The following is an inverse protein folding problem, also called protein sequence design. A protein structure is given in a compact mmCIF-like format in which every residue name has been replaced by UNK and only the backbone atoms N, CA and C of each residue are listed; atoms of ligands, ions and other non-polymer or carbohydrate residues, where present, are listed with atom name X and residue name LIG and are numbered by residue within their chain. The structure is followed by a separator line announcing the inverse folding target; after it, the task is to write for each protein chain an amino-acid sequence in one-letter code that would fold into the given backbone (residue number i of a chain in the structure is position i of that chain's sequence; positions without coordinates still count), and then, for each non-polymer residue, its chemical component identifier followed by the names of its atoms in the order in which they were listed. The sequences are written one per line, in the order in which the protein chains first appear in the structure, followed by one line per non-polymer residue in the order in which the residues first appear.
data_IF_654365424030
#
_entry.id   IF_654365424030
#
_cell.length_a   1.000
_cell.length_b   1.000
_cell.length_c   1.000
_cell.angle_alpha   90.00
_cell.angle_beta   90.00
_cell.angle_gamma   90.00
#
_symmetry.space_group_name_H-M   'P 1'
#
loop_
_entity.id
_entity.type
_entity.pdbx_description
1 polymer ?
#
# COMPACT_ATOMS: atom_id res chain seq x y z
N UNK A 1 -9.73 51.22 8.38
CA UNK A 1 -9.12 49.93 9.08
C UNK A 1 -9.68 48.53 8.34
N UNK A 2 -8.96 47.97 7.96
CA UNK A 2 -9.40 46.87 6.88
C UNK A 2 -10.03 45.68 7.74
N UNK A 3 -11.52 45.16 8.01
CA UNK A 3 -11.44 43.65 7.80
C UNK A 3 -11.40 43.09 9.62
N UNK A 4 -11.94 41.67 9.64
CA UNK A 4 -12.86 40.54 9.16
C UNK A 4 -13.20 40.06 9.93
N UNK A 5 -13.87 39.22 9.73
CA UNK A 5 -14.69 37.51 11.19
C UNK A 5 -15.96 38.22 10.13
N UNK A 6 -17.06 37.04 10.18
CA UNK A 6 -16.82 35.78 10.06
C UNK A 6 -17.78 35.35 8.87
N UNK A 7 -17.07 34.42 8.27
CA UNK A 7 -17.90 33.52 7.40
C UNK A 7 -17.87 31.92 7.33
N UNK A 8 -19.26 31.81 8.39
CA UNK A 8 -19.43 30.45 8.36
C UNK A 8 -20.42 30.07 6.92
N UNK A 9 -19.87 29.17 6.45
CA UNK A 9 -20.42 28.29 4.97
C UNK A 9 -21.45 27.20 6.04
N UNK A 10 -22.57 27.38 5.82
CA UNK A 10 -22.98 26.19 6.35
C UNK A 10 -23.45 24.83 5.07
N UNK A 11 -23.37 23.76 5.65
CA UNK A 11 -23.02 23.07 4.40
C UNK A 11 -25.18 22.10 5.02
N UNK A 12 -25.51 22.41 3.81
CA UNK A 12 -26.99 21.36 3.56
C UNK A 12 -26.72 19.69 3.58
N UNK A 13 -27.36 19.13 5.08
CA UNK A 13 -27.26 18.11 4.97
C UNK A 13 -28.86 17.42 4.32
N UNK A 14 -28.44 16.99 2.64
CA UNK A 14 -29.23 16.17 2.05
C UNK A 14 -29.25 14.86 2.44
N UNK A 15 -30.21 14.42 3.42
CA UNK A 15 -30.33 12.57 3.76
C UNK A 15 -30.85 11.98 2.29
N UNK A 16 -30.46 11.68 1.38
CA UNK A 16 -30.45 10.68 0.72
C UNK A 16 -30.97 9.29 0.34
N UNK A 17 -31.63 8.81 0.85
CA UNK A 17 -32.08 7.30 0.88
C UNK A 17 -31.61 6.52 -0.14
N UNK A 18 -30.34 6.27 -0.67
CA UNK A 18 -29.89 5.67 -1.65
C UNK A 18 -29.70 3.82 -1.66
N UNK A 19 -30.64 3.34 -2.26
CA UNK A 19 -30.39 1.93 -3.19
C UNK A 19 -28.78 2.21 -3.27
N UNK A 20 -28.06 1.58 -3.44
CA UNK A 20 -26.61 1.70 -3.48
C UNK A 20 -26.25 1.64 -5.22
N UNK A 21 -26.38 3.04 -5.97
CA UNK A 21 -25.76 3.15 -6.73
C UNK A 21 -24.17 2.80 -6.86
N UNK A 22 -23.69 1.92 -7.79
CA UNK A 22 -22.55 1.63 -7.64
C UNK A 22 -21.81 3.02 -8.47
N UNK A 23 -20.86 4.04 -7.74
CA UNK A 23 -20.49 5.24 -8.32
C UNK A 23 -19.82 4.66 -9.51
N UNK A 24 -20.28 5.55 -10.84
CA UNK A 24 -20.23 5.88 -11.87
C UNK A 24 -18.87 6.05 -12.47
N UNK A 25 -17.90 6.18 -11.52
CA UNK A 25 -16.48 6.56 -11.15
C UNK A 25 -15.69 5.51 -10.35
N UNK A 26 -14.70 5.03 -10.71
CA UNK A 26 -13.54 4.69 -9.99
C UNK A 26 -12.84 5.86 -9.80
N UNK A 27 -12.06 5.61 -8.80
CA UNK A 27 -11.07 6.99 -8.05
C UNK A 27 -9.96 6.81 -7.68
N UNK A 28 -8.68 6.72 -8.24
CA UNK A 28 -7.56 6.26 -7.89
C UNK A 28 -6.56 7.52 -7.20
N UNK A 29 -5.98 7.25 -5.91
CA UNK A 29 -5.34 7.82 -5.05
C UNK A 29 -3.86 7.43 -5.33
N UNK A 30 -3.00 8.34 -5.78
CA UNK A 30 -1.80 7.96 -6.46
C UNK A 30 -0.51 8.94 -5.36
N UNK A 31 0.08 8.74 -4.94
CA UNK A 31 1.61 9.01 -4.40
C UNK A 31 2.51 8.68 -5.39
N UNK A 32 2.91 9.46 -6.34
CA UNK A 32 4.50 9.71 -7.10
C UNK A 32 5.13 10.28 -6.65
N UNK A 33 6.24 9.35 -6.52
CA UNK A 33 7.67 9.21 -6.26
C UNK A 33 8.76 9.14 -7.67
N UNK A 34 9.14 10.59 -8.13
CA UNK A 34 9.87 10.97 -9.17
C UNK A 34 11.59 10.67 -8.95
N UNK A 35 12.09 10.21 -10.15
CA UNK A 35 13.39 9.48 -9.95
C UNK A 35 14.10 10.56 -9.58
N UNK A 36 14.97 10.81 -7.83
CA UNK A 36 16.18 11.55 -7.86
C UNK A 36 16.85 12.31 -8.70
N UNK A 37 16.79 13.67 -8.79
CA UNK A 37 17.67 14.96 -9.65
C UNK A 37 18.54 15.31 -8.54
N UNK A 38 19.45 15.00 -8.65
CA UNK A 38 21.26 15.49 -7.50
C UNK A 38 21.07 14.97 -6.23
N UNK A 39 20.06 13.54 -6.40
CA UNK A 39 20.31 13.15 -4.44
C UNK A 39 18.89 13.44 -4.23
N UNK A 40 17.61 13.93 -4.31
CA UNK A 40 16.82 14.82 -3.90
C UNK A 40 15.68 13.91 -4.68
N UNK A 41 14.40 13.28 -4.11
CA UNK A 41 13.57 12.81 -4.68
C UNK A 41 12.48 13.95 -4.65
N UNK A 42 11.76 13.71 -5.12
CA UNK A 42 10.68 14.58 -5.84
C UNK A 42 8.97 13.67 -5.19
N UNK A 43 7.94 14.40 -4.60
CA UNK A 43 6.73 13.80 -4.67
C UNK A 43 5.53 14.83 -5.26
N UNK A 44 4.73 14.16 -5.92
CA UNK A 44 3.98 14.50 -6.71
C UNK A 44 2.22 13.67 -6.01
N UNK A 45 1.19 14.16 -6.08
CA UNK A 45 0.19 13.30 -5.75
C UNK A 45 -1.11 13.64 -6.63
N UNK A 46 -1.41 12.57 -7.18
CA UNK A 46 -2.43 12.14 -8.42
C UNK A 46 -3.72 11.63 -7.88
N UNK A 47 -4.73 12.21 -8.11
CA UNK A 47 -6.37 11.72 -8.28
C UNK A 47 -6.58 11.93 -9.74
N UNK A 48 -6.91 10.01 -9.76
CA UNK A 48 -7.87 10.46 -10.82
C UNK A 48 -9.28 9.71 -10.76
N UNK A 49 -10.12 10.02 -11.37
CA UNK A 49 -11.62 10.07 -11.92
C UNK A 49 -11.82 9.11 -12.93
N UNK A 50 -12.30 8.14 -13.23
CA UNK A 50 -12.47 7.44 -14.51
C UNK A 50 -13.38 7.12 -14.49
N UNK A 51 -14.40 7.63 -15.41
CA UNK A 51 -15.93 6.81 -15.94
C UNK A 51 -15.70 5.46 -16.01
N UNK A 52 -16.85 4.73 -15.18
CA UNK A 52 -16.92 3.10 -15.92
C UNK A 52 -17.28 2.59 -17.15
N UNK A 53 -18.04 4.22 -18.18
CA UNK A 53 -18.93 3.67 -18.92
C UNK A 53 -18.18 4.53 -20.20
N UNK A 54 -17.54 5.38 -19.93
CA UNK A 54 -17.75 6.17 -20.97
C UNK A 54 -16.07 7.04 -20.81
N UNK A 55 -15.11 7.31 -22.39
CA UNK A 55 -14.13 7.58 -22.11
C UNK A 55 -14.07 9.04 -21.56
N UNK A 56 -14.56 9.19 -20.22
CA UNK A 56 -13.80 10.43 -19.53
C UNK A 56 -13.32 10.32 -18.63
N UNK A 57 -12.75 10.73 -18.41
CA UNK A 57 -11.13 10.91 -17.13
C UNK A 57 -10.58 12.15 -16.95
N UNK A 58 -10.82 12.59 -15.45
CA UNK A 58 -10.52 13.80 -14.86
C UNK A 58 -9.29 13.16 -14.37
N UNK A 59 -8.07 14.38 -14.07
CA UNK A 59 -6.91 13.99 -13.21
C UNK A 59 -6.95 15.42 -12.75
N UNK A 60 -6.37 15.22 -11.64
CA UNK A 60 -6.50 16.41 -10.47
C UNK A 60 -4.16 15.84 -10.04
N UNK A 61 -3.51 16.97 -10.16
CA UNK A 61 -2.23 16.76 -9.89
C UNK A 61 -1.62 18.21 -9.11
N UNK A 62 -1.37 17.55 -7.43
CA UNK A 62 -1.11 18.79 -6.64
C UNK A 62 0.42 18.15 -6.17
N UNK A 63 0.86 19.23 -5.71
CA UNK A 63 2.32 18.89 -4.68
C UNK A 63 2.03 19.40 -3.32
N UNK A 64 0.70 19.43 -3.23
CA UNK A 64 0.75 19.62 -1.62
C UNK A 64 0.13 18.41 -1.17
N UNK A 65 0.55 17.68 -0.22
CA UNK A 65 0.01 16.72 0.50
C UNK A 65 -1.43 16.80 1.24
N UNK A 66 -1.26 18.04 1.76
CA UNK A 66 -2.64 18.58 2.69
C UNK A 66 -3.68 18.54 1.24
N UNK A 67 -3.87 18.70 0.62
CA UNK A 67 -4.67 18.95 -0.72
C UNK A 67 -4.74 17.70 -1.08
N UNK A 68 -4.13 16.89 -1.28
CA UNK A 68 -4.53 15.36 -1.79
C UNK A 68 -5.50 14.56 -0.52
N UNK A 69 -4.67 14.60 0.74
CA UNK A 69 -5.66 14.34 2.29
C UNK A 69 -6.89 14.81 2.53
N UNK A 70 -6.95 16.42 2.01
CA UNK A 70 -8.58 16.36 1.77
C UNK A 70 -9.49 15.95 0.88
N UNK A 71 -9.15 15.83 0.19
CA UNK A 71 -9.57 15.06 -1.30
C UNK A 71 -10.15 14.06 -1.18
N UNK A 72 -9.10 13.31 -0.66
CA UNK A 72 -9.18 11.89 0.57
C UNK A 72 -10.32 11.43 1.20
N UNK A 73 -10.47 12.48 2.45
CA UNK A 73 -11.27 12.80 3.54
C UNK A 73 -12.62 12.65 3.21
N UNK A 74 -12.86 13.96 2.18
CA UNK A 74 -13.73 14.26 1.36
C UNK A 74 -14.82 13.15 1.03
N UNK A 75 -13.71 12.46 0.12
CA UNK A 75 -14.14 11.46 -0.89
C UNK A 75 -14.53 9.99 0.11
N UNK A 76 -13.69 10.12 1.15
CA UNK A 76 -14.49 8.57 2.03
C UNK A 76 -15.86 9.08 2.67
N UNK A 77 -15.58 10.25 3.21
CA UNK A 77 -16.90 10.94 3.99
C UNK A 77 -18.18 10.38 3.02
N UNK A 78 -18.13 10.87 1.95
CA UNK A 78 -19.60 10.26 0.87
C UNK A 78 -19.72 8.45 0.82
N UNK A 79 -19.04 8.03 1.43
CA UNK A 79 -18.79 6.44 1.04
C UNK A 79 -20.23 5.74 2.24
N UNK A 80 -20.59 5.36 1.90
CA UNK A 80 -21.12 4.65 3.08
C UNK A 80 -20.38 3.82 4.45
N UNK A 81 -20.53 3.90 5.20
CA UNK A 81 -20.23 3.60 6.78
C UNK A 81 -19.21 2.47 6.84
N UNK A 82 -19.70 1.37 6.51
CA UNK A 82 -19.10 -0.17 6.63
C UNK A 82 -17.48 0.00 5.51
N UNK A 83 -17.55 1.47 4.13
CA UNK A 83 -16.49 1.34 3.79
C UNK A 83 -15.35 2.93 4.15
N UNK A 84 -14.83 2.23 5.47
CA UNK A 84 -14.21 2.75 6.32
C UNK A 84 -12.67 2.94 6.36
N UNK A 85 -11.80 1.75 5.82
CA UNK A 85 -10.73 1.35 5.29
C UNK A 85 -10.01 1.91 4.01
N UNK A 86 -8.51 2.24 4.35
CA UNK A 86 -7.64 2.64 2.97
C UNK A 86 -6.57 1.60 3.07
N UNK A 87 -6.41 1.31 1.73
CA UNK A 87 -5.23 0.30 1.75
C UNK A 87 -4.12 1.15 1.09
N UNK A 88 -3.44 1.11 1.77
CA UNK A 88 -1.84 1.76 1.03
C UNK A 88 -1.42 0.24 0.08
N UNK A 89 -0.93 0.98 -1.06
CA UNK A 89 -0.52 -0.48 -2.25
C UNK A 89 1.12 0.11 -1.99
N UNK A 90 2.30 -0.68 -2.12
CA UNK A 90 3.75 -0.78 -2.45
C UNK A 90 4.43 -1.50 -3.77
N UNK A 91 4.29 -1.56 -5.14
CA UNK A 91 4.42 -2.55 -5.71
C UNK A 91 5.89 -3.02 -5.89
N UNK A 92 6.08 -3.86 -6.40
CA UNK A 92 7.54 -4.41 -6.42
C UNK A 92 8.31 -3.54 -7.74
N UNK A 93 9.40 -4.23 -7.78
CA UNK A 93 10.18 -4.05 -9.43
C UNK A 93 8.74 -3.80 -10.53
N UNK A 94 9.19 -2.70 -11.52
CA UNK A 94 8.14 -3.18 -12.68
C UNK A 94 6.73 -2.41 -12.45
N UNK A 95 6.80 -2.00 -10.96
CA UNK A 95 4.74 -2.04 -10.98
C UNK A 95 4.72 -0.82 -11.09
N UNK A 96 5.67 0.50 -11.37
CA UNK A 96 5.10 1.86 -11.60
C UNK A 96 4.87 1.35 -13.34
N UNK A 97 5.69 1.18 -14.18
CA UNK A 97 5.15 0.77 -15.69
C UNK A 97 3.50 1.12 -16.01
N UNK A 98 3.60 2.01 -16.57
CA UNK A 98 1.85 2.12 -16.98
C UNK A 98 1.26 0.58 -17.38
N UNK A 99 1.46 -0.37 -17.78
CA UNK A 99 0.50 -1.27 -19.01
C UNK A 99 0.43 -2.52 -17.02
N UNK A 100 1.44 -2.52 -16.50
CA UNK A 100 1.52 -3.21 -15.15
C UNK A 100 0.71 -2.94 -14.33
N UNK A 101 0.52 -1.53 -13.67
CA UNK A 101 0.37 -0.29 -12.96
C UNK A 101 -0.64 -0.62 -13.04
N UNK A 102 -2.01 -0.25 -14.38
CA UNK A 102 -3.07 -0.36 -14.51
C UNK A 102 -3.68 -1.78 -14.39
N UNK A 103 -2.72 -2.97 -15.44
CA UNK A 103 -3.21 -4.19 -15.06
C UNK A 103 -3.25 -4.57 -13.09
N UNK A 104 -2.15 -4.43 -12.48
CA UNK A 104 -2.12 -4.78 -10.88
C UNK A 104 -3.31 -4.24 -10.14
N UNK A 105 -3.47 -2.83 -10.30
CA UNK A 105 -4.15 -1.96 -9.88
C UNK A 105 -5.80 -2.45 -9.97
N UNK A 106 -6.10 -2.82 -11.50
CA UNK A 106 -7.42 -3.72 -11.80
C UNK A 106 -7.53 -4.56 -11.02
N UNK A 107 -6.40 -5.75 -10.53
CA UNK A 107 -6.50 -6.63 -9.83
C UNK A 107 -7.00 -6.75 -8.81
N UNK A 108 -6.18 -5.52 -8.15
CA UNK A 108 -6.40 -5.13 -6.76
C UNK A 108 -8.03 -4.72 -6.17
N UNK A 109 -8.34 -3.28 -7.03
CA UNK A 109 -9.58 -2.57 -6.96
C UNK A 109 -11.09 -3.58 -7.31
N UNK A 110 -10.98 -4.54 -8.06
CA UNK A 110 -11.95 -5.95 -8.07
C UNK A 110 -12.02 -6.54 -6.88
N UNK A 111 -10.86 -6.99 -6.24
CA UNK A 111 -10.34 -7.79 -5.10
C UNK A 111 -11.03 -6.65 -3.72
N UNK A 112 -10.86 -5.74 -3.72
CA UNK A 112 -11.02 -5.06 -2.32
C UNK A 112 -11.81 -3.84 -2.38
N UNK A 113 -12.19 -2.88 -3.88
CA UNK A 113 -12.97 -1.78 -4.04
C UNK A 113 -14.39 -2.45 -4.51
N UNK A 114 -14.16 -3.50 -5.40
CA UNK A 114 -15.34 -3.58 -5.75
C UNK A 114 -16.11 -5.11 -5.11
N UNK A 115 -15.40 -5.23 -4.26
CA UNK A 115 -15.90 -6.72 -2.91
C UNK A 115 -16.56 -6.18 -2.30
N UNK A 116 -18.09 -6.36 -2.43
CA UNK A 116 -19.20 -5.99 -1.54
C UNK A 116 -18.87 -6.12 0.20
N UNK A 117 -18.05 -7.70 0.07
CA UNK A 117 -17.59 -7.95 1.21
C UNK A 117 -16.38 -7.66 2.46
N UNK A 118 -16.09 -6.52 1.28
CA UNK A 118 -14.67 -6.32 1.34
C UNK A 118 -15.17 -4.66 2.39
N UNK A 119 -14.26 -4.11 3.23
CA UNK A 119 -14.28 -2.27 4.06
C UNK A 119 -13.19 -1.71 3.47
N UNK A 120 -13.01 -1.80 2.65
CA UNK A 120 -12.14 -1.03 1.93
C UNK A 120 -12.61 0.27 0.90
N UNK A 121 -12.53 1.15 1.37
CA UNK A 121 -13.17 2.89 1.15
C UNK A 121 -12.30 2.69 -0.16
N UNK A 122 -10.64 3.25 -0.15
CA UNK A 122 -9.82 3.81 -1.01
C UNK A 122 -8.30 2.68 -1.14
N UNK A 123 -8.15 2.82 -2.26
CA UNK A 123 -6.08 2.64 -2.31
C UNK A 123 -5.80 3.51 -2.36
N UNK A 124 -4.38 3.87 -1.76
CA UNK A 124 -3.52 4.75 -2.06
C UNK A 124 -2.66 3.89 -2.34
N UNK A 125 -1.56 4.13 -3.53
CA UNK A 125 -0.98 3.23 -4.62
C UNK A 125 0.42 4.44 -4.50
N UNK A 126 1.57 3.41 -3.87
CA UNK A 126 2.55 4.40 -3.80
C UNK A 126 3.44 3.77 -5.55
N UNK A 127 3.50 5.40 -6.47
CA UNK A 127 4.32 4.73 -7.39
C UNK A 127 5.86 5.15 -7.56
N UNK A 128 6.58 4.22 -7.65
CA UNK A 128 8.10 4.40 -6.97
C UNK A 128 8.61 4.10 -8.52
N UNK A 129 10.01 4.92 -8.58
CA UNK A 129 10.94 4.46 -9.87
C UNK A 129 11.53 3.07 -9.59
N UNK A 130 11.16 1.85 -10.02
CA UNK A 130 11.51 0.80 -9.75
C UNK A 130 11.64 0.01 -10.92
N UNK A 131 11.30 0.72 -12.21
CA UNK A 131 11.28 0.22 -13.44
C UNK A 131 12.64 0.01 -14.46
N UNK A 132 13.90 0.05 -13.80
CA UNK A 132 15.15 -0.19 -14.54
C UNK A 132 15.26 -1.63 -14.52
N UNK A 133 16.10 -2.00 -15.69
CA UNK A 133 16.66 -3.22 -16.10
C UNK A 133 17.41 -4.02 -15.17
N UNK A 134 18.25 -3.15 -14.46
CA UNK A 134 18.98 -3.56 -13.73
C UNK A 134 18.47 -3.47 -11.97
N UNK A 135 18.25 -4.89 -11.59
CA UNK A 135 18.20 -5.01 -10.44
C UNK A 135 18.57 -4.76 -9.13
N UNK A 136 20.00 -4.09 -9.39
CA UNK A 136 20.85 -3.21 -8.20
C UNK A 136 20.51 -1.93 -8.57
N UNK A 137 20.14 -1.48 -9.73
CA UNK A 137 19.73 0.11 -9.79
C UNK A 137 18.70 0.36 -9.08
N UNK A 138 17.33 -0.39 -9.36
CA UNK A 138 16.02 -0.42 -8.23
C UNK A 138 16.18 -0.65 -6.97
N UNK A 139 17.26 -1.60 -6.38
CA UNK A 139 17.27 -1.57 -4.66
C UNK A 139 18.43 -0.77 -4.11
N UNK A 140 19.00 -0.27 -5.15
CA UNK A 140 19.48 1.56 -5.03
C UNK A 140 18.98 2.57 -4.72
N UNK A 141 17.82 2.87 -5.71
CA UNK A 141 16.68 3.64 -5.92
C UNK A 141 15.88 3.31 -4.71
N UNK A 142 15.44 1.93 -3.61
CA UNK A 142 14.61 2.45 -2.58
C UNK A 142 15.48 2.89 -1.32
N UNK A 143 16.64 3.07 -1.12
CA UNK A 143 17.44 3.74 -0.21
C UNK A 143 17.83 5.22 -0.77
N UNK A 144 17.61 5.38 -1.62
CA UNK A 144 17.63 6.88 -2.42
C UNK A 144 16.29 7.31 -2.19
N UNK A 145 15.37 6.79 -1.77
CA UNK A 145 13.79 7.63 -1.76
C UNK A 145 13.15 7.67 -0.59
N UNK A 146 13.80 6.61 0.32
CA UNK A 146 13.16 6.28 1.35
C UNK A 146 12.71 7.53 2.70
N UNK A 147 13.96 8.08 2.62
CA UNK A 147 14.11 9.43 3.31
C UNK A 147 13.19 10.55 3.09
N UNK A 148 12.49 10.46 1.99
CA UNK A 148 11.61 11.52 1.46
C UNK A 148 10.27 11.02 1.40
N UNK A 149 10.18 10.01 1.40
CA UNK A 149 8.75 8.87 1.53
C UNK A 149 8.69 9.04 2.89
N UNK A 150 9.10 8.65 3.84
CA UNK A 150 9.23 8.52 5.66
C UNK A 150 7.96 9.50 6.34
N UNK A 151 8.58 11.23 5.64
CA UNK A 151 7.78 12.11 6.58
C UNK A 151 6.14 11.79 5.90
N UNK A 152 6.15 11.41 4.29
CA UNK A 152 4.70 11.59 3.44
C UNK A 152 3.60 10.63 4.63
N UNK A 153 4.14 9.38 4.51
CA UNK A 153 3.67 8.21 5.40
C UNK A 153 3.63 8.78 7.11
N UNK A 154 4.47 9.43 7.62
CA UNK A 154 3.92 9.88 9.05
C UNK A 154 3.05 10.99 9.17
N UNK A 155 2.62 12.11 7.86
CA UNK A 155 1.65 12.53 8.05
C UNK A 155 0.33 12.35 7.83
N UNK A 156 0.37 11.24 6.67
CA UNK A 156 -0.79 10.45 6.66
C UNK A 156 -1.77 9.82 8.16
N UNK A 157 -0.33 8.74 8.41
CA UNK A 157 -0.53 8.21 9.93
C UNK A 157 -1.22 9.06 10.69
N UNK A 158 -0.58 10.37 10.79
CA UNK A 158 -1.02 11.39 12.03
C UNK A 158 -2.53 11.88 11.62
N UNK A 159 -2.88 12.40 9.84
CA UNK A 159 -3.85 12.90 10.03
C UNK A 159 -4.86 11.62 9.98
N UNK A 160 -5.22 10.31 10.02
CA UNK A 160 -6.07 9.62 10.03
C UNK A 160 -6.44 9.81 11.40
N UNK A 161 -5.47 9.60 12.46
CA UNK A 161 -5.45 9.37 13.69
C UNK A 161 -5.85 10.33 14.38
N UNK A 162 -5.68 11.94 13.90
CA UNK A 162 -6.43 12.94 14.29
C UNK A 162 -7.81 13.30 13.73
N UNK A 163 -7.94 12.90 12.41
CA UNK A 163 -9.56 13.06 12.30
C UNK A 163 -10.42 11.91 12.78
N UNK A 164 -9.84 10.75 13.11
CA UNK A 164 -10.39 9.69 13.95
C UNK A 164 -10.69 10.08 15.57
N UNK A 165 -9.61 10.82 16.25
CA UNK A 165 -9.74 11.51 17.31
C UNK A 165 -11.16 12.56 17.38
N UNK A 166 -11.52 13.47 16.35
CA UNK A 166 -12.25 14.55 16.65
C UNK A 166 -13.55 14.01 15.67
N UNK A 167 -13.37 13.00 15.06
CA UNK A 167 -14.67 12.38 14.19
C UNK A 167 -14.88 11.29 14.46
N UNK A 168 -15.20 10.62 15.69
CA UNK A 168 -14.93 9.41 15.97
C UNK A 168 -15.93 8.38 14.79
N UNK A 169 -17.55 9.28 14.12
CA UNK A 169 -18.01 8.20 13.01
C UNK A 169 -17.44 7.90 12.18
N UNK A 170 -16.03 8.60 11.42
CA UNK A 170 -15.21 8.65 10.30
C UNK A 170 -14.49 7.18 10.45
N UNK A 171 -14.05 6.74 11.96
CA UNK A 171 -13.66 5.61 12.07
C UNK A 171 -12.57 5.01 10.77
N UNK A 172 -11.57 5.58 10.42
CA UNK A 172 -10.76 5.33 9.54
C UNK A 172 -9.67 4.64 10.00
N UNK A 173 -9.80 3.22 9.15
CA UNK A 173 -8.28 2.18 9.45
C UNK A 173 -7.42 2.23 8.44
N UNK A 174 -6.16 1.84 8.80
CA UNK A 174 -5.20 1.23 7.13
C UNK A 174 -4.96 0.09 7.28
N UNK A 175 -4.98 -0.14 5.67
CA UNK A 175 -4.37 -2.03 6.20
C UNK A 175 -2.99 -1.52 4.87
N UNK A 176 -2.22 -2.68 4.97
CA UNK A 176 -1.19 -2.06 3.72
C UNK A 176 -0.62 -3.71 3.24
N UNK A 177 -0.34 -3.35 1.87
CA UNK A 177 -0.11 -4.30 0.54
C UNK A 177 1.58 -3.97 0.49
N UNK A 178 2.52 -4.88 0.87
CA UNK A 178 3.44 -4.50 -0.04
C UNK A 178 4.71 -5.62 -0.68
N UNK A 179 4.52 -5.35 -2.01
CA UNK A 179 4.80 -6.50 -3.25
C UNK A 179 6.50 -6.76 -3.54
N UNK A 180 6.90 -7.53 -3.14
CA UNK A 180 8.50 -8.14 -3.61
C UNK A 180 9.58 -7.32 -3.14
N UNK A 181 10.20 -6.20 -4.30
CA UNK A 181 10.90 -4.91 -3.64
C UNK A 181 10.41 -3.84 -3.06
N UNK A 182 9.10 -3.74 -3.26
CA UNK A 182 8.29 -2.83 -2.18
C UNK A 182 8.20 -3.22 -0.88
N UNK A 183 8.43 -4.47 -0.41
CA UNK A 183 9.04 -4.68 1.05
C UNK A 183 10.03 -4.41 1.51
N UNK A 184 11.36 -4.41 0.52
CA UNK A 184 12.13 -3.76 0.84
C UNK A 184 12.46 -1.87 1.23
N UNK A 185 11.60 -1.80 0.38
CA UNK A 185 11.06 0.38 0.88
C UNK A 185 10.19 0.32 1.59
N UNK A 186 9.14 -0.44 2.33
CA UNK A 186 8.71 -0.40 3.58
C UNK A 186 9.82 0.07 4.33
N UNK A 187 10.11 -1.48 4.59
CA UNK A 187 11.40 -1.53 5.65
C UNK A 187 12.33 -0.59 5.45
N UNK A 188 12.54 -0.07 4.64
CA UNK A 188 13.59 1.52 4.88
C UNK A 188 12.49 2.35 5.29
N UNK A 189 11.12 2.89 4.78
CA UNK A 189 10.51 3.46 5.42
C UNK A 189 10.02 3.59 6.95
N UNK A 190 9.91 2.17 6.67
CA UNK A 190 9.23 1.91 8.36
C UNK A 190 10.45 2.08 9.17
N UNK A 191 12.05 2.10 9.33
CA UNK A 191 13.02 2.31 9.87
C UNK A 191 13.43 4.00 10.09
N UNK A 192 12.35 4.52 9.83
CA UNK A 192 12.27 6.06 9.77
C UNK A 192 10.96 6.60 10.51
N UNK A 193 10.32 5.74 10.86
CA UNK A 193 8.86 6.02 11.97
C UNK A 193 9.57 6.19 13.18
N UNK A 194 8.91 7.21 14.08
CA UNK A 194 9.06 7.21 15.09
C UNK A 194 9.14 6.35 15.73
N UNK A 195 9.66 6.33 16.92
CA UNK A 195 9.64 5.11 18.03
C UNK A 195 8.38 5.45 18.97
N UNK A 196 7.75 6.89 18.58
CA UNK A 196 6.63 7.01 20.00
C UNK A 196 5.44 6.46 18.96
N UNK A 197 5.66 6.15 17.60
CA UNK A 197 4.34 5.34 16.90
C UNK A 197 4.65 3.83 17.12
N UNK A 198 5.36 3.49 17.92
CA UNK A 198 5.28 2.34 17.93
C UNK A 198 4.31 1.52 19.24
N UNK A 199 4.10 2.29 19.91
CA UNK A 199 3.34 1.87 21.32
C UNK A 199 1.44 2.64 20.50
N UNK A 200 1.15 1.96 19.40
CA UNK A 200 -0.34 2.61 19.02
C UNK A 200 -0.42 2.03 17.59
N UNK A 201 -1.21 1.02 17.73
CA UNK A 201 -2.01 0.56 16.42
C UNK A 201 -2.17 1.22 14.95
N UNK A 202 -1.04 1.28 14.05
CA UNK A 202 -1.33 1.79 12.74
C UNK A 202 -2.10 1.62 11.98
N UNK A 203 -2.29 0.27 11.65
CA UNK A 203 -2.72 -0.85 10.53
C UNK A 203 -3.65 -2.05 11.31
N UNK A 204 -4.49 -2.32 10.47
CA UNK A 204 -5.12 -2.86 11.32
C UNK A 204 -4.22 -4.46 10.58
N UNK A 205 -4.25 -4.18 9.39
CA UNK A 205 -3.63 -5.19 8.30
C UNK A 205 -2.54 -5.28 7.71
N UNK A 206 -1.02 -5.62 7.67
CA UNK A 206 -0.10 -5.79 6.59
C UNK A 206 0.14 -7.15 5.57
N UNK A 207 -0.11 -7.07 4.81
CA UNK A 207 0.05 -8.15 3.99
C UNK A 207 1.99 -8.16 3.19
N UNK A 208 2.63 -8.54 3.39
CA UNK A 208 4.03 -8.53 3.13
C UNK A 208 3.58 -10.39 1.95
N UNK A 209 3.60 -9.68 0.30
CA UNK A 209 3.48 -10.30 -0.50
C UNK A 209 4.27 -10.72 -1.42
N UNK A 210 5.49 -12.33 -1.18
CA UNK A 210 6.44 -12.37 -1.94
C UNK A 210 7.76 -11.53 -1.57
N UNK A 211 8.16 -11.62 -0.34
CA UNK A 211 9.45 -9.83 0.45
C UNK A 211 10.60 -10.62 -0.42
N UNK A 212 10.92 -9.83 -1.21
CA UNK A 212 12.52 -9.46 -1.57
C UNK A 212 12.76 -8.58 -0.21
N UNK A 213 13.14 -9.34 1.19
CA UNK A 213 13.46 -9.05 2.16
C UNK A 213 14.33 -10.15 2.73
N UNK A 214 15.91 -9.67 3.02
CA UNK A 214 16.55 -10.96 3.67
C UNK A 214 15.57 -11.54 4.62
N UNK A 215 16.52 -13.18 5.02
CA UNK A 215 15.44 -13.87 6.03
C UNK A 215 15.98 -13.53 7.34
N UNK A 216 15.55 -13.41 8.13
CA UNK A 216 16.17 -12.65 9.78
C UNK A 216 15.57 -11.25 9.99
N UNK A 217 14.80 -10.95 9.26
CA UNK A 217 14.23 -9.57 9.42
C UNK A 217 13.40 -9.18 10.60
N UNK A 218 12.89 -10.00 11.24
CA UNK A 218 11.78 -10.37 12.61
C UNK A 218 13.00 -10.65 13.82
N UNK A 219 13.99 -10.98 13.81
CA UNK A 219 15.07 -11.22 14.71
C UNK A 219 15.65 -10.15 15.76
N UNK A 220 15.52 -10.40 17.06
CA UNK A 220 15.62 -9.25 17.83
C UNK A 220 16.40 -7.55 17.78
N UNK A 221 17.50 -7.79 16.74
CA UNK A 221 18.06 -6.89 15.85
C UNK A 221 17.65 -6.85 14.72
N UNK A 222 16.55 -7.11 13.80
CA UNK A 222 16.45 -7.20 12.70
C UNK A 222 15.02 -5.98 12.43
N UNK A 223 15.66 -5.12 11.62
CA UNK A 223 14.69 -4.02 10.85
C UNK A 223 13.16 -3.97 10.98
N UNK A 224 12.73 -5.11 11.07
CA UNK A 224 11.25 -5.23 11.29
C UNK A 224 10.95 -5.79 13.00
N UNK A 225 12.10 -6.12 13.63
CA UNK A 225 11.67 -6.38 15.29
C UNK A 225 10.42 -5.70 15.39
N UNK A 226 10.47 -4.16 15.75
CA UNK A 226 9.00 -3.66 15.72
C UNK A 226 7.85 -3.37 15.45
N UNK A 227 7.54 -4.06 14.08
CA UNK A 227 6.65 -4.51 13.20
C UNK A 227 5.23 -4.73 13.83
N UNK A 228 5.09 -6.05 14.37
CA UNK A 228 4.49 -6.12 15.31
C UNK A 228 3.51 -5.65 16.06
N UNK A 229 4.05 -4.62 16.60
CA UNK A 229 3.78 -3.05 17.65
C UNK A 229 2.64 -2.60 17.31
N UNK A 230 3.14 -2.15 15.86
CA UNK A 230 2.23 -1.03 15.08
C UNK A 230 1.05 -2.10 13.99
N UNK A 231 0.98 -3.28 14.30
CA UNK A 231 -0.08 -3.63 13.42
C UNK A 231 -0.84 -5.11 13.82
N UNK A 232 -2.46 -4.77 13.95
CA UNK A 232 -3.33 -5.96 14.12
C UNK A 232 -2.91 -7.26 13.81
N UNK A 233 -2.46 -7.57 12.89
CA UNK A 233 -1.86 -8.68 12.19
C UNK A 233 -1.31 -8.06 10.88
N UNK A 234 0.03 -9.31 11.19
CA UNK A 234 1.11 -9.23 10.07
C UNK A 234 0.91 -10.72 9.15
N UNK A 235 1.02 -10.36 8.02
CA UNK A 235 0.63 -11.97 7.25
C UNK A 235 1.50 -11.49 6.21
N UNK A 236 2.34 -12.82 5.84
CA UNK A 236 3.98 -12.96 5.43
C UNK A 236 3.31 -14.04 4.37
N UNK A 237 3.23 -13.95 3.36
CA UNK A 237 2.72 -14.74 1.99
C UNK A 237 3.89 -15.04 1.23
N UNK A 238 4.50 -16.46 1.26
CA UNK A 238 5.97 -17.28 1.14
C UNK A 238 5.73 -18.32 0.22
N UNK A 239 6.79 -17.82 -1.11
CA UNK A 239 6.61 -19.37 -1.95
C UNK A 239 7.98 -20.18 -2.50
N UNK A 240 8.41 -21.39 -2.05
CA UNK A 240 9.40 -21.54 -2.22
C UNK A 240 9.88 -21.88 -4.30
N UNK A 241 8.63 -21.58 -5.12
CA UNK A 241 8.77 -21.81 -6.18
C UNK A 241 8.86 -20.38 -6.61
N UNK A 242 9.01 -19.57 -5.85
CA UNK A 242 9.51 -18.02 -6.41
C UNK A 242 10.62 -17.70 -7.41
N UNK A 243 10.88 -17.85 -8.72
CA UNK A 243 11.05 -17.79 -9.47
C UNK A 243 12.31 -16.73 -9.39
N UNK A 244 11.57 -15.43 -9.13
CA UNK A 244 11.94 -14.10 -9.31
C UNK A 244 13.02 -13.71 -8.42
N UNK A 245 12.14 -13.94 -6.93
CA UNK A 245 13.32 -14.28 -5.84
C UNK A 245 14.19 -15.21 -5.90
N UNK A 246 14.02 -15.80 -6.92
CA UNK A 246 15.48 -16.83 -6.70
C UNK A 246 16.83 -16.04 -7.70
N UNK A 247 16.36 -14.88 -8.50
CA UNK A 247 17.20 -14.39 -8.86
C UNK A 247 17.68 -13.02 -7.90
N UNK A 248 16.73 -12.69 -7.39
CA UNK A 248 17.40 -11.87 -6.60
C UNK A 248 18.24 -12.39 -5.28
N UNK A 249 18.02 -13.47 -4.69
CA UNK A 249 18.60 -14.40 -3.75
C UNK A 249 20.51 -14.67 -4.26
N UNK A 250 20.48 -15.14 -5.72
CA UNK A 250 21.55 -15.20 -6.00
C UNK A 250 22.30 -13.81 -6.54
N UNK A 251 21.55 -12.80 -6.88
CA UNK A 251 22.40 -11.34 -6.84
C UNK A 251 22.99 -10.52 -5.67
N UNK A 252 22.33 -11.08 -4.53
CA UNK A 252 22.48 -10.39 -3.13
C UNK A 252 23.34 -11.56 -2.36
N UNK A 253 23.85 -12.49 -2.89
CA UNK A 253 24.09 -13.67 -1.76
C UNK A 253 23.61 -14.05 -0.45
N UNK A 254 21.97 -13.92 -0.38
CA UNK A 254 21.39 -13.54 1.05
C UNK A 254 19.94 -14.80 0.73
N UNK A 255 19.38 -15.28 1.82
CA UNK A 255 18.00 -16.26 1.09
C UNK A 255 17.41 -15.03 1.77
N UNK A 256 15.85 -15.41 1.18
CA UNK A 256 14.55 -14.44 1.13
C UNK A 256 13.65 -14.73 1.25
N UNK A 257 13.07 -14.29 2.46
CA UNK A 257 11.89 -14.35 3.41
C UNK A 257 10.85 -14.86 2.66
N UNK A 258 10.79 -14.40 1.15
CA UNK A 258 9.56 -14.56 0.64
C UNK A 258 9.69 -16.27 -0.55
N UNK A 259 10.78 -16.90 -0.20
CA UNK A 259 11.03 -17.82 -0.22
C UNK A 259 10.94 -19.03 0.72
N UNK A 260 11.95 -18.52 1.62
CA UNK A 260 12.37 -19.71 2.76
C UNK A 260 10.94 -19.41 4.05
N UNK A 261 10.26 -18.52 4.22
CA UNK A 261 9.67 -18.14 5.18
C UNK A 261 10.45 -17.61 6.57
N UNK A 262 9.76 -17.96 7.73
CA UNK A 262 10.60 -17.36 9.06
C UNK A 262 12.04 -18.14 9.38
N UNK A 263 12.93 -17.51 9.42
CA UNK A 263 14.11 -18.23 9.99
C UNK A 263 13.98 -18.80 11.53
N UNK A 264 14.16 -19.49 11.98
CA UNK A 264 14.46 -20.31 13.63
C UNK A 264 15.41 -19.02 14.75
N UNK A 265 15.47 -18.10 14.27
CA UNK A 265 15.78 -17.12 15.52
C UNK A 265 14.67 -16.17 15.25
N UNK A 266 14.14 -15.77 13.75
CA UNK A 266 12.90 -14.66 13.98
C UNK A 266 11.91 -14.70 15.16
N UNK A 267 11.88 -13.87 15.73
CA UNK A 267 10.76 -13.50 16.83
C UNK A 267 9.63 -13.36 15.56
N UNK A 268 8.51 -14.55 16.37
CA UNK A 268 7.20 -14.58 15.64
C UNK A 268 6.73 -14.10 16.90
N UNK A 269 5.93 -13.53 16.80
CA UNK A 269 4.54 -12.90 17.61
C UNK A 269 3.35 -13.63 16.90
N UNK A 270 2.13 -12.79 17.65
CA UNK A 270 1.25 -13.73 17.79
C UNK A 270 0.31 -13.48 16.55
N UNK A 271 0.17 -12.23 16.37
CA UNK A 271 0.01 -11.38 14.87
C UNK A 271 0.74 -11.63 14.09
N UNK A 272 1.47 -12.88 13.95
CA UNK A 272 2.65 -13.03 13.01
C UNK A 272 1.96 -14.24 11.93
N UNK A 273 1.53 -13.87 10.99
CA UNK A 273 1.12 -15.37 10.15
C UNK A 273 1.87 -15.34 8.96
N UNK A 274 2.88 -16.89 8.77
CA UNK A 274 3.51 -16.95 7.77
C UNK A 274 2.89 -17.97 6.63
N UNK A 275 2.15 -17.36 5.63
CA UNK A 275 1.92 -18.30 5.00
C UNK A 275 2.35 -19.13 3.44
N UNK A 276 2.82 -20.39 3.73
CA UNK A 276 2.99 -21.01 2.18
C UNK A 276 2.40 -21.00 1.39
N UNK A 277 2.12 -20.56 0.23
CA UNK A 277 1.79 -20.24 -1.02
C UNK A 277 2.36 -21.19 -1.93
N UNK A 278 3.45 -21.85 -1.52
CA UNK A 278 3.96 -22.64 -2.93
C UNK A 278 2.93 -23.52 -3.45
N UNK A 279 2.06 -24.00 -3.15
CA UNK A 279 1.09 -25.15 -3.44
C UNK A 279 -0.13 -24.65 -4.28
N UNK A 280 -0.36 -22.96 -4.18
CA UNK A 280 -1.61 -22.50 -5.18
C UNK A 280 -0.57 -22.27 -6.57
N UNK A 281 -2.13 -22.55 -7.79
CA UNK A 281 -2.04 -23.18 -8.92
C UNK A 281 -2.48 -22.23 -9.76
N UNK A 282 -3.74 -21.55 -9.25
CA UNK A 282 -4.74 -20.86 -10.00
C UNK A 282 -4.64 -19.59 -10.27
N UNK A 283 -3.09 -19.42 -10.45
CA UNK A 283 -2.88 -18.26 -11.58
C UNK A 283 -3.25 -17.58 -12.75
N UNK A 284 -3.93 -16.30 -12.27
CA UNK A 284 -4.75 -16.39 -13.97
C UNK A 284 -3.41 -16.63 -15.20
N UNK A 285 -2.54 -16.42 -15.53
CA UNK A 285 -2.06 -17.01 -16.72
C UNK A 285 -0.65 -17.51 -16.63
N UNK A 286 -0.45 -18.55 -17.88
CA UNK A 286 0.93 -19.21 -17.12
C UNK A 286 1.98 -18.46 -17.12
N UNK A 287 2.33 -17.22 -17.36
CA UNK A 287 3.41 -16.88 -17.01
C UNK A 287 3.69 -16.42 -15.40
N UNK A 288 2.92 -15.66 -15.07
CA UNK A 288 2.59 -15.72 -13.40
C UNK A 288 2.55 -17.00 -12.93
N UNK A 289 2.06 -17.83 -13.00
CA UNK A 289 1.73 -19.46 -12.58
C UNK A 289 3.09 -19.90 -12.51
N UNK A 290 4.49 -19.80 -13.86
CA UNK A 290 5.81 -19.78 -13.78
C UNK A 290 6.67 -19.26 -12.68
N UNK A 291 6.61 -18.05 -12.85
CA UNK A 291 7.22 -17.16 -11.95
C UNK A 291 7.17 -17.30 -10.48
N UNK A 292 5.53 -17.94 -10.20
CA UNK A 292 5.37 -18.04 -8.86
C UNK A 292 5.40 -16.49 -7.69
N UNK A 293 5.51 -15.60 -8.74
CA UNK A 293 5.52 -14.28 -7.67
C UNK A 293 4.52 -13.39 -7.76
N UNK A 294 3.97 -13.69 -8.67
CA UNK A 294 2.32 -12.57 -8.73
C UNK A 294 1.09 -13.04 -7.86
N UNK A 295 1.17 -14.51 -6.76
CA UNK A 295 0.04 -15.01 -6.89
C UNK A 295 -1.15 -13.73 -5.88
N UNK A 296 -0.64 -12.86 -4.76
CA UNK A 296 -1.11 -12.39 -4.54
C UNK A 296 -2.50 -11.45 -4.86
N UNK A 297 -1.92 -11.22 -6.41
CA UNK A 297 -2.77 -10.11 -7.31
C UNK A 297 -3.55 -11.30 -8.20
N UNK A 298 -2.92 -12.19 -8.58
CA UNK A 298 -3.19 -13.50 -9.77
C UNK A 298 -4.30 -14.51 -9.20
N UNK A 299 -3.82 -15.32 -7.93
CA UNK A 299 -4.19 -16.26 -7.43
C UNK A 299 -5.62 -15.76 -6.57
N UNK A 300 -6.90 -16.44 -7.47
CA UNK A 300 -8.28 -15.81 -6.68
C UNK A 300 -8.05 -16.98 -5.07
N UNK A 301 -7.26 -18.07 -5.13
CA UNK A 301 -7.29 -18.75 -3.64
C UNK A 301 -6.66 -17.05 -2.58
N UNK A 302 -5.27 -17.40 -2.91
CA UNK A 302 -4.46 -16.40 -2.27
C UNK A 302 -4.93 -14.80 -2.11
N UNK A 303 -5.45 -14.25 -3.15
CA UNK A 303 -6.01 -12.61 -3.07
C UNK A 303 -7.33 -12.82 -2.23
N UNK A 304 -8.00 -13.96 -1.97
CA UNK A 304 -9.75 -14.01 -1.28
C UNK A 304 -8.95 -14.33 0.25
N UNK A 305 -7.65 -15.18 0.63
CA UNK A 305 -7.07 -15.52 2.08
C UNK A 305 -6.96 -13.92 2.40
N UNK A 306 -6.20 -13.41 1.64
CA UNK A 306 -6.10 -11.93 2.37
C UNK A 306 -6.91 -10.66 2.32
#
# INVERSE_FOLDING_TARGET
MKSFVSGIVLFFLLSSNALIAQSEFDIEYNIKVDKPKDGVATLSYEIKKHHRYEDYNQKIETMSIDTFLKYLLYDISQLPDHKNKVLLYIHGMWGSSPWNFINSMGMIERAYLENRDSDIARIISMKWPGNNMDYKDNKSRVYQIADEIAPVMIQLIRTFQIVDIFNPNFDTHMDLICHSLGNELFKEIFSYLPTEQYDHEIFDQIILAAPDLDVGVFRFDGPLYSLPKIANGIHIYYSRKDLTLGVSKNLNKKERLGIYGPDENDVVKENMYFIDVSDVKDEANFGERLTGHSYYRSSKLATRDM
#
